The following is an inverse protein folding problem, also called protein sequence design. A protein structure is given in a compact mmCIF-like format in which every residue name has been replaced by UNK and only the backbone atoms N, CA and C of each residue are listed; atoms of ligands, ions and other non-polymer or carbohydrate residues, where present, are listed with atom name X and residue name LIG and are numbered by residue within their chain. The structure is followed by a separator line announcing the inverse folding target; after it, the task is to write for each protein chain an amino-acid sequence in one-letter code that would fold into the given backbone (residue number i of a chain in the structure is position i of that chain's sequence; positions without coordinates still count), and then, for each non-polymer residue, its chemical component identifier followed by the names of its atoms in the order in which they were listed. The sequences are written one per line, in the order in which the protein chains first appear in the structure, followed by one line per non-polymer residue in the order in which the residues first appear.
data_IF_439901066716
#
_entry.id   IF_439901066716
#
_cell.length_a   1.000
_cell.length_b   1.000
_cell.length_c   1.000
_cell.angle_alpha   90.00
_cell.angle_beta   90.00
_cell.angle_gamma   90.00
#
_symmetry.space_group_name_H-M   'P 1'
#
loop_
_entity.id
_entity.type
_entity.pdbx_description
1 polymer ?
#
# COMPACT_ATOMS: atom_id res chain seq x y z
N UNK A 1 -29.10 -3.88 4.47
CA UNK A 1 -28.80 -5.24 4.98
C UNK A 1 -27.88 -5.45 4.08
N UNK A 2 -27.09 -5.99 4.51
CA UNK A 2 -25.67 -6.66 4.47
C UNK A 2 -25.53 -7.94 3.50
N UNK A 3 -24.80 -7.10 1.93
CA UNK A 3 -24.17 -8.63 1.21
C UNK A 3 -23.29 -9.52 2.20
N UNK A 4 -23.40 -10.93 2.50
CA UNK A 4 -22.39 -11.67 2.78
C UNK A 4 -21.53 -11.27 1.95
N UNK A 5 -20.53 -11.68 2.21
CA UNK A 5 -19.50 -11.70 1.38
C UNK A 5 -19.73 -13.35 0.54
N UNK A 6 -19.66 -13.54 -0.72
CA UNK A 6 -20.40 -15.20 -1.23
C UNK A 6 -19.13 -16.27 -0.75
N UNK A 7 -19.88 -17.14 -0.78
CA UNK A 7 -18.75 -18.18 -0.26
C UNK A 7 -17.73 -18.64 -1.55
N UNK A 8 -17.45 -18.59 -2.89
CA UNK A 8 -16.98 -18.08 -3.90
C UNK A 8 -15.83 -17.18 -3.66
N UNK A 9 -15.54 -15.77 -2.58
CA UNK A 9 -14.86 -15.11 -2.53
C UNK A 9 -14.48 -15.74 -1.46
N UNK A 10 -14.67 -16.31 -0.48
CA UNK A 10 -14.08 -17.17 0.06
C UNK A 10 -12.68 -17.81 0.05
N UNK A 11 -13.40 -18.69 -0.93
CA UNK A 11 -12.96 -19.90 -1.43
C UNK A 11 -11.61 -19.26 -2.15
N UNK A 12 -11.62 -18.39 -3.12
CA UNK A 12 -10.89 -17.44 -3.78
C UNK A 12 -9.41 -16.96 -2.84
N UNK A 13 -10.27 -16.26 -1.95
CA UNK A 13 -9.36 -15.55 -0.85
C UNK A 13 -8.26 -17.39 -0.48
N UNK A 14 -8.51 -18.11 0.18
CA UNK A 14 -7.97 -19.20 0.55
C UNK A 14 -7.34 -19.88 -0.31
N UNK A 15 -7.62 -19.68 -1.47
CA UNK A 15 -6.71 -20.34 -2.47
C UNK A 15 -5.72 -19.21 -3.27
N UNK A 16 -5.41 -17.85 -2.85
CA UNK A 16 -4.63 -17.23 -2.89
C UNK A 16 -3.18 -16.80 -1.55
N UNK A 17 -3.48 -17.79 -0.86
CA UNK A 17 -2.73 -17.13 0.37
C UNK A 17 -1.47 -18.51 0.15
N UNK A 18 -0.24 -18.16 -0.54
CA UNK A 18 0.57 -19.33 -0.60
C UNK A 18 1.40 -19.48 0.78
N UNK A 19 1.37 -18.75 1.94
CA UNK A 19 2.41 -18.85 2.83
C UNK A 19 1.43 -19.10 3.90
N UNK A 20 1.73 -19.62 5.28
CA UNK A 20 1.49 -19.73 6.88
C UNK A 20 1.81 -18.95 7.59
N UNK A 21 2.80 -18.39 7.11
CA UNK A 21 3.92 -17.25 8.46
C UNK A 21 4.45 -16.25 7.39
N UNK A 22 4.56 -14.97 8.26
CA UNK A 22 5.68 -14.18 7.67
C UNK A 22 7.50 -14.72 7.48
N UNK A 23 7.69 -15.02 8.18
CA UNK A 23 8.85 -15.69 8.14
C UNK A 23 9.03 -16.92 7.35
N UNK A 24 7.85 -17.16 6.51
CA UNK A 24 7.85 -18.29 5.32
C UNK A 24 8.06 -17.41 4.24
N UNK A 25 7.41 -16.11 4.20
CA UNK A 25 7.28 -15.29 3.04
C UNK A 25 8.66 -14.82 3.28
N UNK A 26 8.93 -14.01 4.37
CA UNK A 26 11.15 -13.57 4.39
C UNK A 26 11.80 -14.45 3.60
N UNK A 27 11.67 -15.93 3.91
CA UNK A 27 12.25 -16.92 3.26
C UNK A 27 11.92 -16.89 1.69
N UNK A 28 11.02 -16.75 1.43
CA UNK A 28 10.61 -16.53 -0.07
C UNK A 28 11.05 -15.71 -0.63
N UNK A 29 10.90 -14.68 -0.18
CA UNK A 29 11.66 -13.01 -0.68
C UNK A 29 12.97 -13.26 -0.59
N UNK A 30 14.22 -14.17 0.13
CA UNK A 30 15.45 -14.22 0.21
C UNK A 30 15.70 -15.13 -1.03
N UNK A 31 15.29 -16.08 -1.31
CA UNK A 31 15.40 -17.13 -2.40
C UNK A 31 15.31 -16.73 -3.67
N UNK A 32 14.57 -15.57 -4.22
CA UNK A 32 14.61 -14.42 -5.29
C UNK A 32 15.77 -14.58 -5.29
N UNK A 33 16.84 -14.15 -4.55
CA UNK A 33 18.04 -13.50 -4.65
C UNK A 33 18.27 -11.88 -4.67
N UNK A 34 17.26 -11.04 -4.51
CA UNK A 34 17.18 -9.69 -5.20
C UNK A 34 16.85 -8.85 -3.82
N UNK A 35 17.11 -7.67 -3.39
CA UNK A 35 16.87 -7.10 -2.25
C UNK A 35 16.07 -5.82 -2.51
N UNK A 36 15.03 -5.78 -1.40
CA UNK A 36 14.43 -5.07 -1.91
C UNK A 36 15.36 -3.35 -1.12
N UNK A 37 15.65 -2.60 -2.20
CA UNK A 37 16.47 -1.38 -1.92
C UNK A 37 15.69 -0.22 -1.25
N UNK A 38 14.25 -0.55 -1.55
CA UNK A 38 13.86 1.15 -0.76
C UNK A 38 12.29 0.37 -0.53
N UNK A 39 12.12 0.85 0.56
CA UNK A 39 10.55 0.81 1.13
C UNK A 39 9.84 2.15 1.12
N UNK A 40 8.53 2.05 -0.20
CA UNK A 40 7.96 3.35 -0.25
C UNK A 40 6.74 3.03 0.27
N UNK A 41 5.94 4.53 1.01
CA UNK A 41 5.25 4.15 1.86
C UNK A 41 4.14 5.43 1.23
N UNK A 42 2.97 4.96 1.03
CA UNK A 42 1.71 6.19 0.60
C UNK A 42 0.44 5.91 1.48
N UNK A 43 0.47 7.39 2.46
CA UNK A 43 -0.66 7.44 3.12
C UNK A 43 -1.48 8.31 2.31
N UNK A 44 -2.47 7.89 2.65
CA UNK A 44 -3.81 8.54 1.92
C UNK A 44 -4.13 9.55 3.08
N UNK A 45 -4.86 10.61 2.64
CA UNK A 45 -5.26 11.84 3.52
C UNK A 45 -6.52 12.41 3.03
N UNK A 46 -7.29 11.58 2.31
CA UNK A 46 -8.78 12.24 1.46
C UNK A 46 -9.73 12.62 2.38
N UNK A 47 -10.59 13.29 1.95
CA UNK A 47 -11.65 13.59 2.52
C UNK A 47 -12.35 12.12 3.00
N UNK A 48 -12.57 11.25 2.09
CA UNK A 48 -13.53 9.57 2.22
C UNK A 48 -13.22 9.41 3.76
N UNK A 49 -12.09 9.69 3.96
CA UNK A 49 -11.27 8.86 5.78
C UNK A 49 -12.39 9.91 6.62
N UNK A 50 -13.08 10.54 6.37
CA UNK A 50 -13.98 11.21 7.44
C UNK A 50 -14.86 10.19 7.74
N UNK A 51 -15.69 9.58 6.98
CA UNK A 51 -16.72 8.52 6.90
C UNK A 51 -17.06 7.19 6.35
N UNK A 52 -15.20 6.89 5.75
CA UNK A 52 -15.13 5.53 5.50
C UNK A 52 -15.07 4.46 6.81
N UNK A 53 -15.28 5.22 7.94
CA UNK A 53 -14.95 4.71 9.44
C UNK A 53 -16.58 4.60 9.83
N UNK A 54 -17.30 5.09 9.56
CA UNK A 54 -18.79 5.44 9.95
C UNK A 54 -19.24 3.96 10.91
N UNK A 55 -19.59 2.53 9.42
CA UNK A 55 -19.85 1.09 9.83
C UNK A 55 -18.96 0.21 10.76
N UNK A 56 -17.99 0.66 10.63
CA UNK A 56 -16.81 -0.31 11.43
C UNK A 56 -15.79 0.34 12.55
N UNK A 57 -15.72 1.31 12.64
CA UNK A 57 -15.17 2.47 13.48
C UNK A 57 -15.78 3.07 13.82
N UNK A 58 -16.92 3.99 13.46
CA UNK A 58 -17.66 4.97 14.50
C UNK A 58 -16.90 6.45 14.32
N UNK A 59 -16.24 6.07 13.57
CA UNK A 59 -15.26 7.74 13.80
C UNK A 59 -14.18 7.79 12.72
N UNK A 60 -13.85 8.92 12.34
CA UNK A 60 -13.07 9.27 11.14
C UNK A 60 -11.91 8.19 11.31
N UNK A 61 -11.12 7.76 10.09
CA UNK A 61 -10.02 6.77 10.13
C UNK A 61 -9.01 7.60 10.59
N UNK A 62 -8.56 8.72 10.36
CA UNK A 62 -7.48 9.53 11.24
C UNK A 62 -7.05 10.33 12.72
N UNK A 63 -8.67 9.42 13.08
CA UNK A 63 -8.96 9.41 14.72
C UNK A 63 -8.16 9.02 15.64
N UNK A 64 -8.25 9.38 17.10
CA UNK A 64 -6.99 8.71 18.34
C UNK A 64 -6.70 6.98 18.08
N UNK A 65 -8.11 6.40 17.41
CA UNK A 65 -7.78 4.58 17.07
C UNK A 65 -7.86 4.66 16.15
N UNK A 66 -7.07 5.08 15.14
CA UNK A 66 -6.90 4.71 14.08
C UNK A 66 -6.26 3.49 13.12
N UNK A 67 -7.05 3.39 12.22
CA UNK A 67 -6.69 1.48 11.86
C UNK A 67 -5.70 1.48 11.00
N UNK A 68 -5.11 3.20 10.54
CA UNK A 68 -3.57 3.65 9.67
C UNK A 68 -2.81 3.49 11.04
N UNK A 69 -2.94 4.19 12.26
CA UNK A 69 -1.98 4.03 12.75
C UNK A 69 -1.61 2.16 13.10
N UNK A 70 -2.65 2.02 13.43
CA UNK A 70 -2.33 0.41 14.09
C UNK A 70 -1.79 -0.84 12.78
N UNK A 71 -2.42 -0.43 11.83
CA UNK A 71 -1.56 -0.78 10.72
C UNK A 71 0.10 -0.83 10.48
N UNK A 72 0.70 0.63 10.93
CA UNK A 72 1.76 1.17 10.79
C UNK A 72 2.84 0.99 12.15
N UNK A 73 1.87 0.36 12.93
CA UNK A 73 2.66 -0.20 14.44
C UNK A 73 2.96 -1.56 14.08
N UNK A 74 2.06 -2.24 13.39
CA UNK A 74 2.40 -3.86 12.80
C UNK A 74 3.66 -3.90 12.14
N UNK A 75 3.30 -3.03 10.66
CA UNK A 75 4.64 -2.86 9.53
C UNK A 75 5.98 -2.61 10.65
N UNK A 76 5.66 -1.58 11.26
CA UNK A 76 7.14 -1.69 11.96
C UNK A 76 8.19 -3.29 12.62
N UNK A 77 7.13 -3.82 12.99
CA UNK A 77 7.48 -5.12 13.02
C UNK A 77 8.02 -5.60 11.84
N UNK A 78 7.15 -5.97 11.04
CA UNK A 78 7.75 -6.54 9.97
C UNK A 78 9.24 -5.96 9.45
N UNK A 79 9.12 -4.49 8.88
CA UNK A 79 10.25 -3.85 8.55
C UNK A 79 11.87 -4.24 9.42
N UNK A 80 11.63 -4.71 10.10
CA UNK A 80 12.67 -4.79 11.27
C UNK A 80 13.35 -6.08 10.93
N UNK A 81 12.75 -7.25 10.25
CA UNK A 81 12.72 -8.58 9.45
C UNK A 81 13.11 -8.05 7.97
N UNK A 82 12.13 -7.74 7.35
CA UNK A 82 12.86 -7.07 5.98
C UNK A 82 14.21 -6.47 5.71
N UNK A 83 15.14 -6.45 5.15
CA UNK A 83 16.33 -6.17 4.51
C UNK A 83 16.11 -5.30 3.80
N UNK A 84 15.64 -4.12 4.26
CA UNK A 84 15.43 -2.94 3.29
C UNK A 84 16.30 -1.83 3.67
N UNK A 85 17.38 -1.13 2.62
CA UNK A 85 18.18 -0.10 2.57
C UNK A 85 17.53 1.18 3.15
N UNK A 86 16.44 1.81 2.11
CA UNK A 86 15.90 3.31 2.67
C UNK A 86 14.13 3.03 2.76
N UNK A 87 13.75 4.35 3.41
CA UNK A 87 12.31 4.27 3.63
C UNK A 87 12.26 5.17 2.72
N UNK A 88 11.02 5.55 2.69
CA UNK A 88 10.40 6.92 1.96
C UNK A 88 8.75 6.78 2.57
N UNK A 89 8.61 8.10 2.64
CA UNK A 89 7.40 7.89 3.54
C UNK A 89 6.68 9.60 3.07
N UNK A 90 4.99 9.51 1.85
CA UNK A 90 4.42 9.97 1.17
C UNK A 90 2.83 10.01 2.02
N UNK A 91 2.77 11.30 2.27
CA UNK A 91 1.14 11.98 2.40
C UNK A 91 0.43 12.51 0.62
N UNK A 92 -0.71 11.74 0.30
CA UNK A 92 -1.49 12.53 -0.93
C UNK A 92 -3.20 12.73 -0.19
N UNK A 93 -3.30 13.07 -1.61
CA UNK A 93 -5.29 13.08 -1.63
C UNK A 93 -5.89 14.09 -0.27
N UNK A 94 -5.26 15.30 0.29
CA UNK A 94 -4.80 15.98 0.97
C UNK A 94 -5.26 17.44 0.47
N UNK A 95 -5.78 18.49 0.63
CA UNK A 95 -5.82 19.68 0.13
C UNK A 95 -4.45 20.10 -0.30
N UNK A 96 -3.05 19.84 -0.03
CA UNK A 96 -1.79 20.81 -0.37
C UNK A 96 -1.15 19.35 -1.83
N UNK A 97 -1.77 18.21 -2.12
CA UNK A 97 -1.66 16.98 -3.33
C UNK A 97 -2.70 17.16 -3.90
N UNK A 98 -3.85 16.87 -3.87
CA UNK A 98 -5.54 16.92 -4.46
C UNK A 98 -4.80 15.16 -4.86
N UNK A 99 -5.25 15.21 -6.14
CA UNK A 99 -4.62 14.07 -7.54
C UNK A 99 -3.61 14.10 -8.12
N UNK A 100 -2.44 15.02 -7.93
CA UNK A 100 -2.04 15.85 -8.71
C UNK A 100 -0.50 16.09 -8.34
N UNK A 101 -0.21 15.46 -7.26
CA UNK A 101 1.06 15.07 -6.52
C UNK A 101 1.12 14.14 -5.38
N UNK A 102 2.68 14.41 -4.82
CA UNK A 102 2.61 13.41 -3.45
C UNK A 102 3.31 14.64 -2.95
N UNK A 103 3.29 14.67 -1.42
CA UNK A 103 4.26 15.65 -0.37
C UNK A 103 4.87 14.50 0.45
N UNK A 104 6.13 14.49 0.48
CA UNK A 104 6.63 14.27 1.97
C UNK A 104 5.50 14.15 3.28
N UNK A 105 5.76 12.75 4.12
CA UNK A 105 4.83 12.42 5.59
C UNK A 105 5.41 13.74 6.17
N UNK A 106 7.08 13.82 6.55
CA UNK A 106 7.68 14.64 7.73
C UNK A 106 8.39 15.31 6.93
N UNK A 107 7.40 16.55 7.13
CA UNK A 107 7.92 17.88 6.50
C UNK A 107 9.35 17.85 6.65
N UNK A 108 9.98 18.21 5.33
CA UNK A 108 11.37 18.51 4.71
C UNK A 108 12.16 17.70 3.92
N UNK A 109 11.92 16.13 4.08
CA UNK A 109 12.88 15.30 3.33
C UNK A 109 11.99 14.15 3.25
N UNK A 110 12.06 13.50 1.50
CA UNK A 110 11.39 12.33 1.21
C UNK A 110 11.30 11.03 1.70
N UNK A 111 13.03 10.83 2.55
CA UNK A 111 13.74 10.01 3.04
C UNK A 111 13.62 9.81 3.85
N UNK A 112 13.18 8.58 5.25
CA UNK A 112 13.16 8.88 6.56
C UNK A 112 14.44 8.17 6.93
N UNK A 113 14.73 8.67 8.23
CA UNK A 113 15.97 7.46 8.77
C UNK A 113 15.50 6.22 9.69
N UNK A 114 14.29 6.17 9.86
CA UNK A 114 13.45 4.75 10.49
C UNK A 114 12.10 4.78 10.21
N UNK A 115 11.63 3.71 10.55
CA UNK A 115 10.43 3.26 10.48
C UNK A 115 9.31 4.23 11.72
N UNK A 116 10.21 4.44 12.84
CA UNK A 116 9.78 5.24 13.78
C UNK A 116 8.90 7.22 13.36
N UNK A 117 10.20 7.38 12.57
CA UNK A 117 9.71 8.32 11.67
C UNK A 117 8.42 8.16 11.25
N UNK A 118 8.42 7.19 10.54
CA UNK A 118 7.06 7.31 9.75
C UNK A 118 6.03 7.51 10.29
N UNK A 119 5.94 6.51 11.54
CA UNK A 119 5.35 6.75 12.48
C UNK A 119 4.33 8.17 13.30
N UNK A 120 5.83 8.77 13.86
CA UNK A 120 5.87 9.87 13.97
C UNK A 120 5.17 11.23 12.78
N UNK A 121 5.78 10.95 11.86
CA UNK A 121 4.69 11.63 10.78
C UNK A 121 3.55 11.25 10.39
N UNK A 122 3.13 10.55 10.52
CA UNK A 122 1.71 10.22 10.34
C UNK A 122 1.05 10.34 11.83
N UNK A 123 1.48 10.96 13.08
CA UNK A 123 1.02 11.39 14.37
C UNK A 123 0.90 13.13 14.00
N UNK A 124 2.06 13.69 13.12
CA UNK A 124 1.88 14.89 12.96
C UNK A 124 1.05 15.30 11.84
N UNK A 125 0.56 14.43 11.05
CA UNK A 125 -0.14 14.84 9.59
C UNK A 125 -1.32 14.82 9.91
N UNK A 126 -2.06 14.26 11.11
CA UNK A 126 -3.41 13.46 11.59
C UNK A 126 -3.56 14.97 12.11
N UNK A 127 -2.83 15.49 12.70
CA UNK A 127 -3.38 17.10 13.32
C UNK A 127 -2.93 18.48 12.50
N UNK A 128 -2.37 18.27 11.55
CA UNK A 128 -1.84 19.51 10.56
C UNK A 128 -1.97 19.32 9.07
N UNK A 129 -2.87 18.56 8.59
CA UNK A 129 -3.38 17.90 6.97
C UNK A 129 -4.55 18.30 7.13
N UNK A 130 -4.97 19.21 6.38
CA UNK A 130 -6.45 19.11 5.90
C UNK A 130 -6.87 18.21 5.02
N UNK A 131 -7.64 17.24 4.96
CA UNK A 131 -8.45 16.16 4.01
C UNK A 131 -9.28 17.19 3.27
N UNK A 132 -8.91 16.12 2.04
CA UNK A 132 -9.52 17.02 0.65
C UNK A 132 -9.84 16.04 -0.51
N UNK A 133 -10.12 16.52 -1.70
CA UNK A 133 -9.80 15.36 -2.83
C UNK A 133 -9.54 16.60 -4.03
N UNK A 134 -9.64 15.97 -5.22
CA UNK A 134 -10.21 14.67 -5.50
C UNK A 134 -8.22 13.79 -5.07
N UNK A 135 -8.97 12.49 -5.10
CA UNK A 135 -7.79 11.72 -5.09
C UNK A 135 -7.72 10.86 -6.22
N UNK A 136 -6.13 10.17 -6.49
CA UNK A 136 -5.29 9.44 -7.19
C UNK A 136 -3.96 9.04 -6.76
N UNK A 137 -4.11 8.24 -7.56
CA UNK A 137 -2.40 6.92 -6.85
C UNK A 137 -1.25 7.50 -8.52
N UNK A 138 -1.91 7.92 -9.23
CA UNK A 138 -0.60 7.77 -10.38
C UNK A 138 0.33 8.82 -9.48
N UNK A 139 0.18 9.64 -9.04
CA UNK A 139 1.53 10.70 -8.53
C UNK A 139 2.21 9.82 -7.44
N UNK A 140 1.43 8.83 -7.01
CA UNK A 140 2.49 8.38 -6.12
C UNK A 140 3.14 7.13 -7.13
N UNK A 141 2.91 6.22 -7.73
CA UNK A 141 3.43 5.30 -8.57
C UNK A 141 4.20 6.34 -9.63
N UNK A 142 4.15 7.27 -9.87
CA UNK A 142 5.33 7.99 -10.91
C UNK A 142 6.40 8.40 -9.91
N UNK A 143 6.42 8.45 -8.30
CA UNK A 143 7.22 8.53 -7.52
C UNK A 143 7.98 7.02 -7.37
N UNK A 144 7.01 6.03 -7.26
CA UNK A 144 7.97 5.30 -6.82
C UNK A 144 8.39 4.25 -7.97
N UNK A 145 8.28 4.80 -9.31
CA UNK A 145 8.94 4.57 -10.67
C UNK A 145 10.51 5.42 -10.47
N UNK A 146 10.42 6.52 -10.11
CA UNK A 146 11.43 7.63 -10.05
C UNK A 146 12.37 7.20 -8.83
N UNK A 147 12.05 5.98 -8.09
CA UNK A 147 13.09 5.88 -6.76
C UNK A 147 13.43 4.28 -6.87
N UNK A 148 12.91 3.82 -8.12
CA UNK A 148 13.35 2.37 -8.02
C UNK A 148 14.17 2.12 -9.56
N UNK A 149 14.20 3.12 -10.37
CA UNK A 149 15.55 2.58 -11.28
C UNK A 149 16.86 1.62 -11.08
N UNK A 150 15.83 0.71 -11.41
CA UNK A 150 17.46 -0.35 -11.71
C UNK A 150 17.51 -1.08 -10.24
N UNK A 151 16.56 -1.26 -9.09
CA UNK A 151 16.64 -1.01 -7.93
C UNK A 151 14.84 -1.76 -7.42
N UNK A 152 15.28 -3.11 -6.78
CA UNK A 152 13.83 -3.41 -6.32
C UNK A 152 13.13 -2.22 -5.30
N UNK A 153 12.02 -1.94 -5.81
CA UNK A 153 11.28 -1.38 -4.44
C UNK A 153 9.65 -1.97 -3.75
N UNK A 154 9.55 -1.92 -2.82
CA UNK A 154 8.37 -2.73 -2.50
C UNK A 154 7.26 -0.59 -2.10
N UNK A 155 6.58 -0.96 -2.67
CA UNK A 155 5.54 -0.14 -2.27
C UNK A 155 4.36 -0.52 -1.82
N UNK A 156 4.30 0.05 -0.62
CA UNK A 156 2.81 0.01 0.51
C UNK A 156 2.07 1.13 0.44
N UNK A 157 0.72 1.03 0.21
CA UNK A 157 -0.62 2.07 -0.15
C UNK A 157 -1.61 1.53 0.93
N UNK A 158 -1.37 3.13 1.87
CA UNK A 158 -2.57 2.71 3.17
C UNK A 158 -3.03 4.08 2.42
N UNK A 159 -4.71 3.14 2.39
CA UNK A 159 -6.20 3.90 1.79
C UNK A 159 -7.05 3.29 2.07
N UNK A 160 -8.00 3.97 2.07
CA UNK A 160 -9.72 3.51 2.62
C UNK A 160 -10.39 3.24 0.85
N UNK A 161 -9.81 3.80 -0.15
CA UNK A 161 -9.86 2.54 -1.51
C UNK A 161 -10.33 3.19 -2.27
N UNK A 162 -10.62 4.76 -2.13
CA UNK A 162 -11.57 5.88 -2.80
C UNK A 162 -10.66 6.82 -4.13
N UNK A 163 -10.84 6.53 -5.05
CA UNK A 163 -10.08 7.09 -6.05
C UNK A 163 -11.17 7.79 -6.96
N UNK A 164 -10.50 9.11 -7.61
CA UNK A 164 -11.87 9.99 -8.62
C UNK A 164 -11.45 9.55 -9.63
N UNK A 165 -10.41 9.07 -10.37
CA UNK A 165 -10.31 8.79 -11.57
C UNK A 165 -9.47 7.36 -12.11
N UNK A 166 -10.92 6.03 -12.08
CA UNK A 166 -10.48 4.91 -12.11
C UNK A 166 -9.29 4.64 -13.32
N UNK A 167 -9.88 5.08 -14.75
CA UNK A 167 -9.09 5.00 -15.75
C UNK A 167 -7.68 5.53 -16.01
N UNK A 168 -7.31 6.29 -14.98
CA UNK A 168 -5.97 7.47 -14.77
C UNK A 168 -4.88 6.33 -13.92
N UNK A 169 -5.48 6.07 -12.65
CA UNK A 169 -4.67 5.25 -11.96
C UNK A 169 -4.64 3.72 -12.32
N UNK A 170 -5.42 3.12 -13.55
CA UNK A 170 -5.29 2.05 -13.87
C UNK A 170 -4.30 2.28 -14.80
N UNK A 171 -4.35 2.98 -15.65
CA UNK A 171 -3.35 3.01 -16.79
C UNK A 171 -1.93 3.27 -16.15
N UNK A 172 -1.92 4.48 -14.95
CA UNK A 172 -0.29 4.56 -14.04
C UNK A 172 -0.24 3.00 -13.75
N UNK A 173 -0.79 2.11 -12.61
CA UNK A 173 -0.50 1.14 -12.64
C UNK A 173 0.12 0.24 -13.76
N UNK A 174 -0.09 0.11 -15.19
CA UNK A 174 -0.14 -0.40 -16.49
C UNK A 174 1.56 -0.10 -16.51
N UNK A 175 1.66 1.27 -16.28
CA UNK A 175 2.53 2.13 -16.22
C UNK A 175 3.96 1.40 -15.39
N UNK A 176 3.09 1.45 -14.17
CA UNK A 176 4.19 1.13 -13.17
C UNK A 176 4.79 -0.25 -13.27
N UNK A 177 4.37 -1.48 -13.95
CA UNK A 177 4.45 -2.71 -14.15
C UNK A 177 5.87 -2.76 -15.05
N UNK A 178 6.22 -1.51 -15.99
CA UNK A 178 7.63 -1.61 -16.53
C UNK A 178 8.80 -1.26 -15.60
N UNK A 179 8.42 -1.24 -14.53
CA UNK A 179 9.91 -0.84 -13.32
C UNK A 179 9.76 -2.29 -12.24
N UNK A 180 10.49 -2.20 -11.39
CA UNK A 180 11.37 -3.34 -10.39
C UNK A 180 10.10 -2.56 -9.50
N UNK A 181 9.18 -2.58 -9.27
CA UNK A 181 7.91 -2.07 -7.81
C UNK A 181 7.21 -3.24 -8.07
N UNK A 182 6.86 -4.03 -6.80
CA UNK A 182 6.51 -4.59 -5.95
C UNK A 182 5.45 -4.05 -5.27
N UNK A 183 3.65 -3.89 -5.26
CA UNK A 183 3.19 -3.28 -4.79
C UNK A 183 1.65 -3.77 -3.88
N UNK A 184 1.83 -3.73 -3.21
CA UNK A 184 0.47 -3.85 -1.54
C UNK A 184 -0.32 -2.88 -1.36
N UNK A 185 -1.47 -2.66 -1.88
CA UNK A 185 -2.64 -2.02 -1.15
C UNK A 185 -2.82 -2.29 -0.21
N UNK A 186 -3.51 -1.44 1.44
CA UNK A 186 -4.18 -1.90 2.54
C UNK A 186 -5.20 -1.11 2.30
N UNK A 187 -6.41 -1.46 2.44
CA UNK A 187 -7.49 -1.19 2.39
C UNK A 187 -8.21 -0.80 3.84
N UNK A 188 -7.89 0.52 4.33
CA UNK A 188 -9.09 0.52 5.63
C UNK A 188 -10.56 1.14 5.82
N UNK A 189 -11.33 1.05 6.21
CA UNK A 189 -12.99 0.98 6.49
C UNK A 189 -14.18 0.19 5.78
N UNK A 190 -14.96 0.93 6.07
CA UNK A 190 -16.31 0.01 5.25
C UNK A 190 -16.28 -0.35 3.62
N UNK A 191 -15.18 0.27 2.82
CA UNK A 191 -15.09 -0.39 1.24
C UNK A 191 -16.34 1.03 0.94
N UNK A 192 -16.53 0.51 -0.66
CA UNK A 192 -16.97 -1.20 -1.17
C UNK A 192 -15.10 -0.43 -1.39
N UNK A 193 -14.63 -1.79 -1.94
CA UNK A 193 -12.91 -1.76 -2.56
C UNK A 193 -13.11 -2.67 -3.63
N UNK A 194 -14.13 -2.34 -5.08
CA UNK A 194 -14.48 -2.63 -5.70
C UNK A 194 -13.10 -2.56 -7.06
N UNK A 195 -12.75 -1.38 -6.50
CA UNK A 195 -12.07 -0.93 -7.83
C UNK A 195 -10.43 -0.87 -7.55
N UNK A 196 -10.05 -1.89 -5.91
CA UNK A 196 -9.00 -2.85 -5.64
C UNK A 196 -8.88 -4.06 -5.76
N UNK A 197 -9.91 -4.67 -5.79
CA UNK A 197 -10.39 -5.92 -6.21
C UNK A 197 -10.08 -6.04 -8.23
N UNK A 198 -10.28 -5.33 -8.90
CA UNK A 198 -10.07 -4.56 -9.88
C UNK A 198 -8.54 -4.55 -10.29
N UNK A 199 -7.70 -3.74 -9.52
CA UNK A 199 -6.45 -3.89 -9.82
C UNK A 199 -5.29 -4.74 -9.75
N UNK A 200 -6.16 -5.44 -8.45
CA UNK A 200 -5.53 -7.01 -8.48
C UNK A 200 -5.94 -7.87 -9.49
N UNK A 201 -6.54 -8.11 -9.97
CA UNK A 201 -6.90 -9.45 -11.05
C UNK A 201 -6.59 -8.52 -12.48
N UNK A 202 -6.75 -7.05 -12.64
CA UNK A 202 -6.56 -6.49 -14.39
C UNK A 202 -5.23 -7.47 -14.99
N UNK A 203 -5.68 -7.07 -16.27
CA UNK A 203 -5.05 -7.43 -17.39
C UNK A 203 -4.03 -5.97 -18.19
N UNK A 204 -3.05 -6.71 -18.86
CA UNK A 204 -2.40 -5.54 -19.47
C UNK A 204 -1.05 -4.94 -18.96
N UNK A 205 -0.79 -5.50 -17.61
CA UNK A 205 0.52 -5.28 -16.94
C UNK A 205 1.53 -6.06 -17.38
N UNK A 206 2.77 -6.14 -17.50
CA UNK A 206 4.25 -6.55 -17.83
C UNK A 206 4.00 -7.85 -16.53
N UNK A 207 3.62 -7.90 -15.53
CA UNK A 207 3.94 -8.70 -14.82
C UNK A 207 2.45 -8.84 -13.82
N UNK A 208 1.88 -9.39 -12.90
CA UNK A 208 1.40 -9.01 -11.58
C UNK A 208 2.25 -8.47 -10.46
N UNK A 209 1.92 -7.48 -10.34
CA UNK A 209 2.89 -6.10 -9.46
C UNK A 209 1.91 -5.37 -8.29
N UNK A 210 0.43 -6.24 -8.45
CA UNK A 210 -0.16 -4.74 -7.11
C UNK A 210 -1.15 -6.27 -6.56
N UNK A 211 -1.13 -6.23 -4.93
CA UNK A 211 -1.95 -6.72 -4.38
C UNK A 211 -2.75 -6.08 -3.45
N UNK A 212 -3.68 -6.64 -3.56
CA UNK A 212 -5.03 -5.68 -2.47
C UNK A 212 -5.23 -6.65 -1.10
N UNK A 213 -5.00 -6.03 0.10
CA UNK A 213 -5.82 -6.63 1.36
C UNK A 213 -6.42 -5.62 2.31
N UNK A 214 -7.74 -5.99 2.90
CA UNK A 214 -8.95 -5.21 3.41
C UNK A 214 -7.85 -5.82 4.87
N UNK A 215 -7.97 -4.80 5.26
CA UNK A 215 -7.66 -4.53 7.13
C UNK A 215 -8.28 -4.53 7.85
N UNK A 216 -7.78 -5.92 9.09
CA UNK A 216 -9.61 -6.48 9.59
C UNK A 216 -8.14 -6.15 10.94
N UNK A 217 -8.85 -5.83 12.21
CA UNK A 217 -8.38 -5.20 13.79
C UNK A 217 -7.75 -6.96 13.98
N UNK A 218 -6.25 -6.62 14.34
CA UNK A 218 -5.80 -7.81 14.66
C UNK A 218 -5.17 -8.96 13.49
N UNK A 219 -5.31 -8.47 12.60
CA UNK A 219 -4.54 -8.89 11.27
C UNK A 219 -3.00 -9.19 11.33
N UNK A 220 -2.42 -10.48 10.87
CA UNK A 220 -1.23 -10.20 10.96
C UNK A 220 -0.67 -9.55 9.64
N UNK A 221 -0.59 -8.20 9.48
CA UNK A 221 -0.15 -7.26 8.21
C UNK A 221 1.00 -8.20 7.52
N UNK A 222 2.08 -8.55 8.08
CA UNK A 222 3.38 -8.92 7.65
C UNK A 222 2.85 -10.15 6.89
N UNK A 223 2.02 -11.48 7.42
CA UNK A 223 1.99 -12.54 6.71
C UNK A 223 0.76 -12.36 5.49
N UNK A 224 -0.25 -11.62 6.07
CA UNK A 224 -1.39 -11.37 4.44
C UNK A 224 -0.95 -9.65 3.11
N UNK A 225 -0.47 -8.79 3.98
CA UNK A 225 0.09 -7.89 3.21
C UNK A 225 1.15 -8.02 1.82
N UNK A 226 2.45 -9.24 2.40
CA UNK A 226 3.61 -9.80 1.75
C UNK A 226 2.98 -11.32 0.88
N UNK A 227 2.30 -11.74 0.90
CA UNK A 227 1.37 -13.00 0.38
C UNK A 227 2.23 -13.30 -1.17
N UNK A 228 1.83 -12.28 -2.34
CA UNK A 228 2.73 -12.30 -3.40
C UNK A 228 3.95 -11.78 -3.97
N UNK A 229 4.84 -10.69 -2.49
CA UNK A 229 5.76 -9.32 -2.88
C UNK A 229 7.11 -10.63 -3.75
N UNK A 230 6.84 -12.35 -3.02
CA UNK A 230 7.97 -12.73 -3.16
C UNK A 230 8.23 -13.04 -5.36
N UNK A 231 6.33 -13.44 -5.58
CA UNK A 231 6.56 -13.67 -6.72
C UNK A 231 6.60 -12.68 -7.86
N UNK A 232 5.97 -11.49 -7.45
CA UNK A 232 6.41 -9.85 -7.66
C UNK A 232 7.77 -9.56 -8.04
N UNK A 233 8.48 -10.07 -6.72
CA UNK A 233 10.08 -9.86 -7.16
C UNK A 233 10.83 -11.12 -8.12
N UNK A 234 10.05 -11.76 -8.12
CA UNK A 234 11.07 -13.21 -9.39
C UNK A 234 10.76 -12.42 -10.90
N UNK A 235 9.29 -12.25 -10.86
CA UNK A 235 8.87 -11.71 -12.40
C UNK A 235 9.84 -10.55 -12.58
N UNK A 236 9.76 -9.69 -11.74
CA UNK A 236 10.88 -8.09 -12.37
C UNK A 236 11.87 -8.38 -12.60
N UNK A 237 12.55 -9.75 -11.90
CA UNK A 237 13.82 -9.84 -12.04
C UNK A 237 13.86 -10.77 -13.38
N UNK A 238 13.04 -11.68 -13.77
CA UNK A 238 12.42 -12.32 -14.88
C UNK A 238 12.50 -11.25 -16.33
N UNK A 239 12.09 -10.29 -16.25
CA UNK A 239 11.76 -9.56 -16.55
C UNK A 239 12.95 -8.77 -17.57
N UNK A 240 14.49 -8.54 -16.56
CA UNK A 240 15.13 -7.93 -16.68
C UNK A 240 15.50 -6.50 -16.32
N UNK A 241 14.27 -6.04 -14.88
CA UNK A 241 14.59 -5.15 -14.50
C UNK A 241 15.47 -4.58 -13.49
N UNK A 242 16.27 -5.24 -13.14
CA UNK A 242 17.19 -5.37 -12.12
C UNK A 242 18.76 -5.73 -12.52
#
# INVERSE_FOLDING_TARGET
MRRAKKPEDLQNIINKDKFSSFEAIIKSINKTGVKIQNLIIGIDFSNSNEFSGTCKYKQSMHSRSSPYKKCLMSLKSCFNQLDVNNIFAFKFGCEDTTDQKVLPLVCSEEKVMSFDEVIRGYDNAVNNVELSGPTSYQPLFEKAMELSVKQMSLLLILTDGDISNRERDKNALIELSKFPVACCAIGFGDGPFDVMDEFDDMKGRKFDNFQFVEYEDGMDVGLDAFQEVSSQMEDAKLLGYL
#
